data_IF_346645249603
#
_entry.id   IF_346645249603
#
_cell.length_a   1.000
_cell.length_b   1.000
_cell.length_c   1.000
_cell.angle_alpha   90.00
_cell.angle_beta   90.00
_cell.angle_gamma   90.00
#
_symmetry.space_group_name_H-M   'P 1'
#
loop_
_entity.id
_entity.type
_entity.pdbx_description
1 polymer ?
#
# COMPACT_ATOMS: atom_id res chain seq x y z
N UNK A 1 -1.58 74.56 -2.86
CA UNK A 1 -0.16 74.17 -1.62
C UNK A 1 0.06 72.79 -1.38
N UNK A 2 0.65 71.76 -2.12
CA UNK A 2 2.01 72.16 -2.49
C UNK A 2 2.63 71.09 -0.77
N UNK A 3 2.64 69.89 -0.61
CA UNK A 3 4.26 69.69 -0.86
C UNK A 3 4.43 67.87 -1.08
N UNK A 4 4.76 67.93 -2.32
CA UNK A 4 5.62 65.88 -2.30
C UNK A 4 7.39 66.49 -1.78
N UNK A 5 7.84 65.57 -1.06
CA UNK A 5 9.25 65.50 -1.14
C UNK A 5 9.64 64.09 -0.05
N UNK A 6 9.97 63.14 -0.69
CA UNK A 6 10.83 62.37 -1.07
C UNK A 6 12.07 62.52 0.07
N UNK A 7 12.51 60.58 0.96
CA UNK A 7 13.45 60.65 0.94
C UNK A 7 13.65 59.20 1.51
N UNK A 8 13.58 57.70 0.99
CA UNK A 8 14.86 56.85 0.85
C UNK A 8 15.69 56.49 2.36
N UNK A 9 15.25 55.18 2.83
CA UNK A 9 15.96 54.16 3.58
C UNK A 9 15.42 52.66 3.02
N UNK A 10 15.90 52.47 1.73
CA UNK A 10 16.74 51.26 1.08
C UNK A 10 17.64 50.57 1.61
N UNK A 11 17.56 50.37 3.02
CA UNK A 11 18.50 49.34 3.21
C UNK A 11 18.73 47.81 2.43
N UNK A 12 19.18 47.68 1.42
CA UNK A 12 19.91 46.53 0.80
C UNK A 12 21.21 45.88 1.74
N UNK A 13 20.58 45.09 3.17
CA UNK A 13 21.71 44.18 3.48
C UNK A 13 21.85 43.44 2.66
N UNK A 14 23.11 43.37 2.09
CA UNK A 14 23.61 42.17 1.17
C UNK A 14 24.08 40.92 2.19
N UNK A 15 23.00 39.99 2.25
CA UNK A 15 23.12 38.58 2.44
C UNK A 15 23.57 37.56 1.75
N UNK A 16 24.91 38.04 0.91
CA UNK A 16 25.79 37.12 0.33
C UNK A 16 26.19 35.63 1.12
N UNK A 17 26.89 36.04 2.37
CA UNK A 17 26.93 35.08 3.35
C UNK A 17 26.29 34.13 3.61
N UNK A 18 24.58 34.18 3.68
CA UNK A 18 24.09 33.28 3.98
C UNK A 18 23.97 31.94 2.37
N UNK A 19 23.90 32.39 1.41
CA UNK A 19 23.34 32.11 0.56
C UNK A 19 24.65 30.65 -0.01
N UNK A 20 26.18 31.17 0.15
CA UNK A 20 27.11 29.85 0.46
C UNK A 20 26.91 28.88 1.12
N UNK A 21 26.84 28.90 2.43
CA UNK A 21 26.30 28.41 3.92
C UNK A 21 25.18 27.67 3.30
N UNK A 22 24.18 28.17 2.72
CA UNK A 22 22.90 27.18 2.36
C UNK A 22 23.60 25.89 1.44
N UNK A 23 24.04 26.30 0.20
CA UNK A 23 24.05 25.81 -0.76
C UNK A 23 25.45 24.26 -0.16
N UNK A 24 26.25 24.54 0.75
CA UNK A 24 26.87 23.91 1.10
C UNK A 24 26.05 22.77 2.12
N UNK A 25 25.03 23.16 2.86
CA UNK A 25 24.10 22.70 3.27
C UNK A 25 23.25 21.44 2.67
N UNK A 26 22.88 21.96 1.13
CA UNK A 26 22.11 21.09 0.38
C UNK A 26 23.30 20.39 -0.30
N UNK A 27 24.39 20.53 -0.67
CA UNK A 27 25.48 19.33 -1.09
C UNK A 27 25.60 18.48 -0.26
N UNK A 28 25.94 18.34 1.20
CA UNK A 28 25.74 17.85 2.46
C UNK A 28 24.47 16.82 2.60
N UNK A 29 22.89 17.44 2.46
CA UNK A 29 21.72 16.84 1.71
C UNK A 29 21.83 15.98 1.01
N UNK A 30 22.37 16.56 0.02
CA UNK A 30 22.48 15.53 -1.36
C UNK A 30 23.57 14.16 -0.95
N UNK A 31 24.64 14.66 -0.90
CA UNK A 31 25.72 13.67 -0.41
C UNK A 31 25.10 12.26 0.58
N UNK A 32 24.66 12.45 1.40
CA UNK A 32 23.85 11.66 2.39
C UNK A 32 22.49 10.97 1.86
N UNK A 33 21.93 11.31 1.07
CA UNK A 33 21.09 10.90 0.14
C UNK A 33 21.16 10.03 -0.84
N UNK A 34 22.32 10.55 -1.42
CA UNK A 34 22.85 9.29 -2.69
C UNK A 34 23.66 8.46 -2.07
N UNK A 35 24.28 8.36 -0.57
CA UNK A 35 24.53 7.57 0.10
C UNK A 35 23.65 6.44 0.46
N UNK A 36 22.78 6.55 1.29
CA UNK A 36 21.39 6.23 1.50
C UNK A 36 20.94 5.50 0.38
N UNK A 37 20.65 6.08 -0.83
CA UNK A 37 20.01 5.82 -2.01
C UNK A 37 20.80 4.21 -2.46
N UNK A 38 22.20 4.49 -2.65
CA UNK A 38 23.24 2.99 -3.25
C UNK A 38 23.09 2.20 -1.69
N UNK A 39 23.10 2.51 -0.43
CA UNK A 39 23.03 1.49 0.27
C UNK A 39 22.07 0.45 0.18
N UNK A 40 20.45 1.58 -0.02
CA UNK A 40 19.31 0.87 -0.20
C UNK A 40 19.47 -0.06 -1.33
N UNK A 41 19.91 0.45 -2.46
CA UNK A 41 19.61 -0.42 -3.77
C UNK A 41 20.64 -1.38 -4.12
N UNK A 42 21.97 -1.41 -2.97
CA UNK A 42 22.83 -2.60 -3.09
C UNK A 42 22.58 -4.01 -3.02
N UNK A 43 21.84 -4.08 -2.20
CA UNK A 43 21.19 -5.50 -1.55
C UNK A 43 20.73 -6.05 -3.20
N UNK A 44 19.86 -5.42 -3.57
CA UNK A 44 19.01 -5.60 -5.24
C UNK A 44 20.24 -5.90 -6.15
N UNK A 45 20.85 -4.86 -6.63
CA UNK A 45 22.26 -5.06 -7.54
C UNK A 45 22.59 -6.27 -6.99
N UNK A 46 23.55 -6.47 -5.73
CA UNK A 46 23.89 -8.03 -5.51
C UNK A 46 23.09 -9.51 -5.75
N UNK A 47 21.76 -9.14 -5.42
CA UNK A 47 20.68 -10.13 -5.93
C UNK A 47 20.91 -10.05 -7.35
N UNK A 48 20.56 -9.73 -7.85
CA UNK A 48 20.57 -9.55 -9.45
C UNK A 48 21.42 -9.92 -9.90
N UNK A 49 22.78 -9.46 -9.65
CA UNK A 49 23.88 -10.14 -9.49
C UNK A 49 24.04 -11.91 -9.85
N UNK A 50 23.75 -12.51 -8.66
CA UNK A 50 23.96 -13.49 -8.19
C UNK A 50 22.56 -14.14 -9.15
N UNK A 51 21.88 -13.92 -9.41
CA UNK A 51 20.75 -14.51 -10.51
C UNK A 51 21.05 -14.80 -11.61
N UNK A 52 22.63 -14.05 -12.13
CA UNK A 52 23.05 -14.27 -13.38
C UNK A 52 24.18 -15.34 -13.30
N UNK A 53 24.19 -16.10 -12.03
CA UNK A 53 25.69 -17.24 -12.17
C UNK A 53 24.84 -18.79 -12.04
N UNK A 54 25.80 -19.52 -11.88
CA UNK A 54 25.41 -20.82 -12.09
C UNK A 54 25.39 -21.03 -10.78
N UNK A 55 25.12 -22.33 -10.02
CA UNK A 55 24.91 -22.64 -8.73
C UNK A 55 26.33 -23.03 -8.04
N UNK A 56 27.39 -23.05 -9.29
CA UNK A 56 28.93 -23.61 -8.34
C UNK A 56 29.58 -22.41 -8.50
N UNK A 57 29.47 -21.25 -9.38
CA UNK A 57 30.27 -20.17 -9.22
C UNK A 57 29.87 -19.23 -8.33
N UNK A 58 28.30 -19.44 -7.76
CA UNK A 58 27.66 -18.39 -6.93
C UNK A 58 28.44 -19.11 -5.21
N UNK A 59 28.37 -20.13 -5.34
CA UNK A 59 29.19 -21.08 -4.16
C UNK A 59 31.21 -21.03 -4.20
N UNK A 60 31.34 -20.70 -5.16
CA UNK A 60 32.71 -20.60 -5.72
C UNK A 60 32.68 -18.86 -4.91
N UNK A 61 32.01 -17.91 -5.60
CA UNK A 61 32.30 -16.75 -4.68
C UNK A 61 31.27 -15.59 -5.11
N UNK A 62 30.66 -15.85 -4.02
CA UNK A 62 29.16 -15.08 -4.20
C UNK A 62 29.40 -13.63 -3.60
N UNK A 63 30.19 -13.20 -3.43
CA UNK A 63 30.68 -12.07 -3.28
C UNK A 63 30.96 -11.14 -4.94
N UNK A 64 31.14 -11.84 -5.65
CA UNK A 64 31.46 -11.36 -7.12
C UNK A 64 30.11 -10.48 -7.42
N UNK A 65 30.37 -9.05 -8.21
CA UNK A 65 29.40 -8.45 -8.58
C UNK A 65 28.87 -8.74 -9.54
N UNK A 66 30.05 -8.85 -10.65
CA UNK A 66 30.00 -9.28 -11.89
C UNK A 66 30.15 -10.47 -12.30
N UNK A 67 29.10 -11.45 -12.86
CA UNK A 67 28.91 -13.00 -13.05
C UNK A 67 29.83 -13.32 -14.30
N UNK A 68 30.68 -14.05 -14.22
CA UNK A 68 31.39 -14.34 -15.16
C UNK A 68 31.59 -16.21 -15.26
N UNK A 69 31.30 -16.49 -16.38
CA UNK A 69 30.95 -15.68 -17.43
C UNK A 69 29.10 -16.22 -16.89
N UNK A 70 28.45 -15.15 -17.32
CA UNK A 70 26.53 -14.64 -17.08
C UNK A 70 25.73 -15.85 -17.89
N UNK A 71 25.43 -16.68 -17.14
CA UNK A 71 24.06 -17.63 -17.45
C UNK A 71 22.82 -17.19 -17.13
N UNK A 72 22.01 -17.89 -17.57
CA UNK A 72 19.96 -18.29 -17.24
C UNK A 72 19.93 -19.32 -17.26
N UNK A 73 20.53 -20.27 -16.88
CA UNK A 73 20.60 -21.43 -16.20
C UNK A 73 19.70 -21.78 -14.94
N UNK A 74 20.12 -21.04 -13.96
CA UNK A 74 19.35 -20.66 -12.51
C UNK A 74 17.57 -20.27 -12.72
N UNK A 75 17.46 -19.61 -13.91
CA UNK A 75 15.92 -19.44 -14.51
C UNK A 75 15.43 -20.54 -14.61
N UNK A 76 16.36 -21.25 -15.76
CA UNK A 76 15.45 -22.29 -16.46
C UNK A 76 14.92 -23.56 -15.17
N UNK A 77 16.19 -23.64 -14.42
CA UNK A 77 16.14 -24.75 -12.99
C UNK A 77 14.89 -24.27 -12.44
N UNK A 78 14.92 -22.57 -11.83
CA UNK A 78 13.73 -22.34 -11.20
C UNK A 78 12.48 -22.54 -11.66
N UNK A 79 12.11 -22.78 -13.07
CA UNK A 79 10.67 -23.12 -13.55
C UNK A 79 10.94 -24.26 -13.46
N UNK A 80 11.48 -25.50 -13.99
CA UNK A 80 11.22 -26.77 -14.50
C UNK A 80 11.29 -27.50 -13.39
N UNK A 81 12.58 -27.03 -12.49
CA UNK A 81 12.98 -27.62 -11.30
C UNK A 81 11.84 -27.10 -9.96
N UNK A 82 12.42 -25.88 -9.63
CA UNK A 82 11.80 -25.55 -8.31
C UNK A 82 9.87 -24.91 -8.40
N UNK A 83 9.39 -24.91 -9.90
CA UNK A 83 8.18 -25.40 -10.43
C UNK A 83 7.56 -23.71 -9.85
N UNK A 84 8.62 -22.72 -10.28
CA UNK A 84 8.05 -21.57 -10.03
C UNK A 84 7.40 -20.91 -10.61
N UNK A 85 7.15 -21.26 -11.72
CA UNK A 85 5.60 -21.21 -12.32
C UNK A 85 3.98 -20.95 -11.72
N UNK A 86 4.25 -22.52 -11.14
CA UNK A 86 3.00 -22.81 -10.38
C UNK A 86 3.15 -21.76 -8.89
N UNK A 87 3.90 -21.33 -8.41
CA UNK A 87 3.85 -20.56 -7.32
C UNK A 87 3.85 -19.07 -7.61
N UNK A 88 4.16 -18.25 -8.85
CA UNK A 88 4.16 -17.41 -9.44
C UNK A 88 2.50 -17.14 -9.96
N UNK A 89 2.22 -18.16 -10.06
CA UNK A 89 -0.05 -18.12 -10.76
C UNK A 89 -0.32 -18.22 -9.39
N UNK A 90 -0.19 -19.24 -8.50
CA UNK A 90 -0.59 -19.27 -7.06
C UNK A 90 -0.75 -17.82 -6.24
N UNK A 91 0.08 -17.28 -6.05
CA UNK A 91 0.22 -16.18 -5.77
C UNK A 91 -0.66 -14.64 -6.73
N UNK A 92 -0.25 -15.17 -7.97
CA UNK A 92 -0.74 -13.72 -8.33
C UNK A 92 -2.45 -14.30 -8.20
N UNK A 93 -3.37 -15.19 -8.58
CA UNK A 93 -4.52 -15.74 -8.15
C UNK A 93 -5.13 -15.41 -6.95
N UNK A 94 -4.57 -16.02 -6.20
CA UNK A 94 -4.63 -15.28 -4.36
C UNK A 94 -4.50 -13.87 -4.24
N UNK A 95 -3.26 -13.22 -4.55
CA UNK A 95 -3.56 -11.25 -4.40
C UNK A 95 -4.07 -11.06 -5.10
N UNK A 96 -4.45 -11.35 -6.20
CA UNK A 96 -5.53 -10.77 -7.30
C UNK A 96 -7.05 -10.67 -6.54
N UNK A 97 -7.31 -12.07 -6.11
CA UNK A 97 -8.71 -12.54 -5.56
C UNK A 97 -9.02 -11.87 -4.08
N UNK A 98 -7.72 -12.23 -3.66
CA UNK A 98 -7.99 -11.08 -2.39
C UNK A 98 -8.50 -9.94 -2.32
N UNK A 99 -7.51 -8.97 -2.75
CA UNK A 99 -7.51 -8.02 -3.44
C UNK A 99 -8.91 -7.22 -3.91
N UNK A 100 -9.47 -7.69 -4.77
CA UNK A 100 -10.80 -7.52 -5.92
C UNK A 100 -11.91 -7.91 -4.60
N UNK A 101 -12.20 -8.74 -3.72
CA UNK A 101 -12.99 -9.19 -2.63
C UNK A 101 -12.63 -8.17 -0.95
N UNK A 102 -11.40 -7.79 -0.45
CA UNK A 102 -11.48 -6.97 0.07
C UNK A 102 -11.38 -5.34 -0.70
N UNK A 103 -11.36 -5.07 -1.23
CA UNK A 103 -12.07 -3.79 -1.61
C UNK A 103 -13.37 -3.66 -2.15
N UNK A 104 -14.08 -4.71 -2.32
CA UNK A 104 -15.44 -4.43 -2.31
C UNK A 104 -16.10 -4.25 -0.93
N UNK A 105 -15.67 -5.63 -0.07
CA UNK A 105 -16.18 -5.54 1.23
C UNK A 105 -15.99 -4.34 2.17
N UNK A 106 -14.43 -4.18 2.38
CA UNK A 106 -14.58 -2.94 2.81
C UNK A 106 -15.13 -1.78 2.51
N UNK A 107 -15.02 -1.55 1.00
CA UNK A 107 -15.84 -0.43 0.57
C UNK A 107 -17.26 -0.27 0.97
N UNK A 108 -17.37 -1.48 1.04
CA UNK A 108 -19.29 -1.32 1.08
C UNK A 108 -19.23 -1.66 2.77
N UNK A 109 -18.58 -2.12 3.32
CA UNK A 109 -18.66 -2.17 4.88
C UNK A 109 -18.41 -0.75 5.69
N UNK A 110 -17.38 -0.22 4.62
CA UNK A 110 -16.87 1.43 5.20
C UNK A 110 -17.98 2.34 4.90
N UNK A 111 -18.67 1.86 3.91
CA UNK A 111 -19.64 3.09 3.18
C UNK A 111 -20.78 3.14 4.67
N UNK A 112 -21.60 1.93 4.62
CA UNK A 112 -22.48 1.65 5.86
C UNK A 112 -21.89 2.23 7.12
N UNK A 113 -20.69 1.68 7.50
CA UNK A 113 -20.28 2.37 8.97
C UNK A 113 -20.19 4.05 8.45
N UNK A 114 -20.08 4.49 7.78
CA UNK A 114 -20.07 6.00 7.41
C UNK A 114 -21.19 6.67 7.73
N UNK A 115 -22.46 6.19 6.28
CA UNK A 115 -22.99 7.00 6.00
C UNK A 115 -24.25 6.05 6.53
N UNK A 116 -24.84 5.10 6.97
CA UNK A 116 -25.93 4.36 7.40
C UNK A 116 -26.04 4.83 8.72
N UNK A 117 -27.65 5.07 9.06
CA UNK A 117 -27.85 5.57 10.71
C UNK A 117 -28.49 4.11 11.02
N UNK A 118 -27.87 3.86 11.86
CA UNK A 118 -28.68 2.43 12.56
C UNK A 118 -27.96 2.45 13.93
N UNK A 119 -28.82 1.67 14.92
CA UNK A 119 -28.68 1.63 16.22
C UNK A 119 -27.65 0.60 16.46
N UNK A 120 -26.55 0.92 17.35
CA UNK A 120 -25.07 0.43 17.59
C UNK A 120 -24.22 0.67 16.31
N UNK A 121 -24.29 1.06 15.47
CA UNK A 121 -23.20 1.91 14.41
C UNK A 121 -21.41 1.84 15.15
N UNK A 122 -21.58 2.81 16.06
CA UNK A 122 -20.42 3.22 16.49
C UNK A 122 -19.51 2.09 17.68
N UNK A 123 -20.66 1.48 18.36
CA UNK A 123 -20.07 0.09 19.24
C UNK A 123 -19.81 -0.87 17.97
N UNK A 124 -20.34 -1.49 16.89
CA UNK A 124 -19.95 -2.32 16.30
C UNK A 124 -18.37 -1.81 15.49
N UNK A 125 -18.42 -0.59 14.76
CA UNK A 125 -16.95 -0.01 14.60
C UNK A 125 -16.12 0.31 15.47
N UNK A 126 -16.33 0.35 17.07
CA UNK A 126 -14.86 0.01 17.58
C UNK A 126 -14.54 -1.24 17.60
N UNK A 127 -15.77 -2.50 17.84
CA UNK A 127 -15.45 -3.69 17.89
C UNK A 127 -14.56 -4.44 16.47
N UNK A 128 -15.42 -3.97 15.26
CA UNK A 128 -13.71 -4.06 13.90
C UNK A 128 -12.58 -3.35 14.59
N UNK A 129 -12.44 -2.24 15.17
CA UNK A 129 -11.43 -1.73 15.40
C UNK A 129 -10.25 -2.26 16.95
N UNK A 130 -11.04 -3.07 17.50
CA UNK A 130 -10.43 -3.76 18.14
C UNK A 130 -10.24 -5.14 17.60
N UNK A 131 -10.12 -5.40 17.11
CA UNK A 131 -9.89 -6.62 15.86
C UNK A 131 -8.14 -6.13 15.68
N UNK A 132 -7.69 -4.64 15.56
CA UNK A 132 -6.12 -4.19 14.97
C UNK A 132 -5.43 -4.41 15.66
N UNK A 133 -5.48 -5.00 17.26
CA UNK A 133 -4.98 -5.10 18.53
C UNK A 133 -4.70 -6.44 18.42
N UNK A 134 -5.70 -7.07 18.01
CA UNK A 134 -4.83 -8.63 17.87
C UNK A 134 -3.48 -9.29 17.01
N UNK A 135 -2.61 -9.72 17.18
CA UNK A 135 -1.68 -9.80 16.71
C UNK A 135 -2.13 -11.29 15.46
N UNK A 136 -1.70 -11.02 14.38
CA UNK A 136 -1.68 -12.49 13.74
C UNK A 136 -1.40 -13.53 14.17
N UNK A 137 -0.37 -13.87 14.82
CA UNK A 137 0.17 -14.75 15.32
C UNK A 137 -0.57 -15.90 16.64
N UNK A 138 -1.68 -14.97 16.56
CA UNK A 138 -2.37 -15.22 18.17
C UNK A 138 -3.71 -15.55 17.28
N UNK A 139 -4.35 -15.16 16.40
CA UNK A 139 -5.29 -15.42 15.60
C UNK A 139 -4.99 -16.93 14.78
N UNK A 140 -3.78 -17.27 14.33
CA UNK A 140 -3.38 -18.21 13.18
C UNK A 140 -3.52 -19.32 13.48
N UNK A 141 -3.63 -20.13 14.62
CA UNK A 141 -4.05 -21.39 15.85
C UNK A 141 -5.85 -21.10 15.02
N UNK A 142 -6.50 -20.23 15.77
CA UNK A 142 -7.64 -20.24 15.55
C UNK A 142 -8.08 -20.52 14.31
N UNK A 143 -7.45 -19.10 13.30
CA UNK A 143 -8.06 -19.22 12.13
C UNK A 143 -7.85 -21.05 11.09
N UNK A 144 -6.65 -21.45 11.79
CA UNK A 144 -6.61 -23.11 11.19
C UNK A 144 -7.70 -24.24 11.20
N UNK A 145 -7.60 -24.03 13.06
CA UNK A 145 -8.66 -24.59 13.39
C UNK A 145 -10.18 -24.59 12.72
N UNK A 146 -10.60 -23.51 12.33
CA UNK A 146 -11.54 -23.16 11.55
C UNK A 146 -11.46 -23.56 10.40
N UNK A 147 -10.83 -23.25 9.42
CA UNK A 147 -10.32 -23.51 8.27
C UNK A 147 -10.82 -25.01 8.22
N UNK A 148 -10.07 -26.09 9.06
CA UNK A 148 -10.14 -27.59 9.02
C UNK A 148 -11.72 -28.02 9.51
N UNK A 149 -12.12 -27.60 10.34
CA UNK A 149 -13.64 -27.79 10.58
C UNK A 149 -14.68 -27.30 9.11
N UNK A 150 -14.20 -26.34 8.81
CA UNK A 150 -14.81 -25.78 7.04
C UNK A 150 -14.91 -26.87 6.56
N UNK A 151 -13.55 -27.89 6.41
CA UNK A 151 -13.22 -28.53 5.30
C UNK A 151 -11.94 -28.18 4.20
N UNK A 152 -11.91 -26.88 4.83
CA UNK A 152 -11.26 -25.95 3.81
C UNK A 152 -9.31 -26.04 3.82
N UNK A 153 -8.90 -26.59 4.52
CA UNK A 153 -7.88 -26.96 4.12
C UNK A 153 -6.86 -27.74 3.46
N UNK A 154 -6.09 -27.29 3.06
CA UNK A 154 -5.01 -27.25 1.34
C UNK A 154 -6.27 -27.14 0.02
N UNK A 155 -6.70 -26.17 0.67
CA UNK A 155 -7.54 -25.60 -0.51
C UNK A 155 -7.47 -23.99 -1.10
N UNK A 156 -7.04 -23.32 -2.00
CA UNK A 156 -7.01 -22.22 -2.43
C UNK A 156 -7.81 -21.64 -1.33
N UNK A 157 -9.43 -21.83 -0.85
CA UNK A 157 -10.34 -20.90 -0.18
C UNK A 157 -9.84 -21.05 1.04
N UNK A 158 -9.18 -21.95 1.56
CA UNK A 158 -8.76 -21.86 2.66
C UNK A 158 -7.73 -20.87 3.22
N UNK A 159 -6.83 -19.88 2.37
CA UNK A 159 -6.22 -19.07 2.72
C UNK A 159 -7.01 -17.72 2.09
N UNK A 160 -8.18 -18.04 1.02
CA UNK A 160 -8.31 -16.64 0.80
C UNK A 160 -9.32 -16.46 1.85
N UNK A 161 -10.33 -17.21 2.29
CA UNK A 161 -11.56 -16.56 2.96
C UNK A 161 -11.08 -15.62 4.13
N UNK A 162 -10.30 -16.39 5.12
CA UNK A 162 -9.91 -15.55 6.20
C UNK A 162 -9.42 -13.95 6.12
N UNK A 163 -9.09 -13.90 4.71
CA UNK A 163 -9.08 -12.73 4.31
C UNK A 163 -9.72 -11.89 3.96
N UNK A 164 -11.28 -12.09 3.78
CA UNK A 164 -11.76 -11.64 2.92
C UNK A 164 -12.17 -9.85 3.29
N UNK A 165 -12.01 -9.67 4.60
CA UNK A 165 -12.32 -8.21 5.59
C UNK A 165 -10.88 -8.21 6.21
N UNK A 166 -10.42 -6.78 6.25
CA UNK A 166 -9.93 -6.23 7.28
C UNK A 166 -10.23 -4.86 7.63
N UNK A 167 -10.18 -5.03 9.09
CA UNK A 167 -10.62 -3.72 10.04
C UNK A 167 -9.70 -2.13 9.79
N UNK A 168 -8.79 -2.70 8.94
CA UNK A 168 -7.97 -1.38 8.91
C UNK A 168 -8.36 -0.73 7.26
N UNK A 169 -8.37 -1.67 6.09
CA UNK A 169 -9.54 -1.39 5.24
C UNK A 169 -10.54 -0.94 5.71
N UNK A 170 -11.32 -1.18 6.50
CA UNK A 170 -12.99 -1.12 6.62
C UNK A 170 -12.79 0.39 7.29
N UNK A 171 -11.62 0.12 8.31
CA UNK A 171 -11.32 1.63 9.00
C UNK A 171 -11.27 2.90 8.50
N UNK A 172 -9.68 2.85 7.12
CA UNK A 172 -9.28 3.43 6.25
C UNK A 172 -10.29 4.13 5.11
N UNK A 173 -11.14 3.71 4.64
CA UNK A 173 -12.15 4.15 3.64
C UNK A 173 -13.58 4.28 4.10
N UNK A 174 -13.41 4.19 5.68
CA UNK A 174 -14.96 4.93 6.66
C UNK A 174 -13.89 6.39 6.73
N UNK A 175 -12.78 6.67 7.10
CA UNK A 175 -12.28 7.79 7.54
C UNK A 175 -12.38 8.66 5.71
N UNK A 176 -12.06 8.01 4.91
CA UNK A 176 -12.41 8.59 3.77
C UNK A 176 -13.93 8.82 3.34
N UNK A 177 -14.74 8.37 3.27
CA UNK A 177 -16.23 8.45 3.09
C UNK A 177 -16.67 9.93 3.74
N UNK A 178 -16.33 9.80 5.44
CA UNK A 178 -16.89 10.82 5.61
C UNK A 178 -16.45 12.31 5.33
N UNK A 179 -15.01 12.25 5.05
CA UNK A 179 -14.71 13.40 4.34
C UNK A 179 -15.27 14.05 2.64
N UNK A 180 -16.21 13.44 2.12
CA UNK A 180 -17.07 13.64 1.34
C UNK A 180 -18.25 14.50 1.52
N UNK A 181 -18.14 15.31 1.25
CA UNK A 181 -19.49 16.24 1.23
C UNK A 181 -21.10 15.37 1.17
N UNK A 182 -22.10 15.57 2.18
CA UNK A 182 -23.27 14.78 2.04
C UNK A 182 -23.58 15.23 1.44
N UNK A 183 -24.15 16.46 1.10
CA UNK A 183 -24.94 17.08 -0.28
C UNK A 183 -24.69 16.22 -1.48
N UNK A 184 -23.51 15.54 -1.99
CA UNK A 184 -23.79 14.88 -3.11
C UNK A 184 -24.21 13.08 -3.16
N UNK A 185 -24.80 12.86 -1.77
CA UNK A 185 -25.82 11.94 -1.38
C UNK A 185 -27.28 12.19 -1.77
N UNK A 186 -27.07 13.51 -1.07
CA UNK A 186 -28.67 14.36 -0.61
C UNK A 186 -29.13 14.40 -2.32
N UNK A 187 -28.32 15.00 -3.48
CA UNK A 187 -28.97 14.95 -4.27
C UNK A 187 -29.00 13.79 -5.29
N UNK A 188 -28.36 12.90 -4.94
CA UNK A 188 -28.68 12.02 -5.66
C UNK A 188 -29.65 11.20 -5.25
N UNK A 189 -30.24 11.52 -3.93
CA UNK A 189 -31.81 11.06 -3.57
C UNK A 189 -32.95 11.82 -4.03
N UNK A 190 -32.60 13.14 -4.30
CA UNK A 190 -33.66 13.73 -5.32
C UNK A 190 -33.65 13.37 -6.63
N UNK A 191 -32.73 12.79 -6.93
CA UNK A 191 -32.59 12.44 -8.21
C UNK A 191 -33.21 11.24 -8.56
N UNK A 192 -33.66 10.57 -7.65
CA UNK A 192 -34.35 9.12 -7.15
C UNK A 192 -33.17 8.27 -7.25
N UNK A 193 -32.04 8.18 -6.92
CA UNK A 193 -31.00 6.93 -6.82
C UNK A 193 -31.08 6.61 -5.74
N UNK A 194 -30.80 5.07 -5.34
CA UNK A 194 -31.06 4.38 -4.29
C UNK A 194 -29.57 4.20 -3.52
N UNK A 195 -29.71 3.58 -2.65
CA UNK A 195 -28.21 3.14 -2.14
C UNK A 195 -26.94 2.33 -2.63
N UNK A 196 -27.83 1.47 -3.51
CA UNK A 196 -26.41 1.00 -4.02
C UNK A 196 -26.27 1.73 -5.02
N UNK A 197 -27.01 2.35 -6.11
CA UNK A 197 -26.63 3.38 -7.11
C UNK A 197 -25.56 4.27 -6.72
N UNK A 198 -26.25 4.92 -5.42
CA UNK A 198 -25.16 6.57 -4.87
C UNK A 198 -23.92 5.54 -4.36
N UNK A 199 -23.92 4.53 -4.13
CA UNK A 199 -22.65 3.62 -3.44
C UNK A 199 -21.64 3.62 -4.48
N UNK A 200 -22.40 3.42 -5.49
CA UNK A 200 -21.59 2.31 -6.99
C UNK A 200 -20.90 3.58 -7.67
N UNK A 201 -22.17 4.35 -8.03
CA UNK A 201 -21.90 5.72 -9.29
C UNK A 201 -21.23 6.91 -8.29
N UNK A 202 -21.18 7.17 -7.33
CA UNK A 202 -20.70 8.38 -6.98
C UNK A 202 -19.77 8.23 -5.70
N UNK A 203 -20.11 7.31 -4.76
CA UNK A 203 -19.23 7.44 -3.47
C UNK A 203 -17.64 6.75 -3.61
N UNK A 204 -18.03 5.39 -4.70
CA UNK A 204 -16.79 4.46 -5.08
C UNK A 204 -15.70 5.41 -6.24
N UNK A 205 -16.77 5.81 -7.17
CA UNK A 205 -15.68 6.86 -7.74
C UNK A 205 -14.64 8.10 -6.91
N UNK A 206 -15.37 8.34 -6.01
CA UNK A 206 -14.87 9.41 -5.17
C UNK A 206 -14.09 9.04 -4.74
N UNK A 207 -13.67 8.03 -4.03
CA UNK A 207 -13.20 7.34 -2.94
C UNK A 207 -11.47 6.59 -4.28
N UNK A 208 -11.92 6.33 -5.21
CA UNK A 208 -10.63 6.06 -5.79
C UNK A 208 -8.80 6.12 -5.22
N UNK A 209 -8.89 7.84 -4.56
CA UNK A 209 -7.35 8.21 -4.28
C UNK A 209 -7.12 6.43 -2.92
N UNK A 210 -8.81 6.65 -1.79
CA UNK A 210 -8.03 5.94 -1.19
C UNK A 210 -8.15 4.23 -1.71
N UNK A 211 -9.19 4.14 -1.78
CA UNK A 211 -9.18 2.14 -2.74
C UNK A 211 -7.91 2.18 -3.45
N UNK A 212 -7.21 2.86 -4.46
CA UNK A 212 -6.17 2.58 -4.88
C UNK A 212 -5.09 2.28 -3.72
N UNK A 213 -4.85 3.45 -2.47
CA UNK A 213 -3.79 3.49 -1.51
C UNK A 213 -3.95 2.22 -0.91
N UNK A 214 -5.25 1.54 -0.79
CA UNK A 214 -5.81 0.37 0.52
C UNK A 214 -5.58 -0.87 -0.90
N UNK A 215 -5.66 -1.17 -1.81
CA UNK A 215 -5.25 -2.09 -2.82
C UNK A 215 -3.93 -2.26 -3.03
N UNK A 216 -3.10 -1.18 -3.17
CA UNK A 216 -1.64 -1.57 -2.64
C UNK A 216 -0.86 -1.98 -1.77
N UNK A 217 -1.77 -1.77 -0.18
CA UNK A 217 -2.03 -2.71 0.89
C UNK A 217 -2.03 -3.82 0.80
N UNK A 218 -3.03 -4.55 0.78
CA UNK A 218 -3.64 -5.50 0.37
C UNK A 218 -2.82 -6.39 -0.85
N UNK A 219 -2.23 -6.12 -1.90
CA UNK A 219 -1.54 -6.42 -2.85
C UNK A 219 -0.08 -6.87 -2.34
N UNK A 220 0.35 -6.27 -1.05
CA UNK A 220 1.46 -6.35 -0.49
C UNK A 220 1.62 -7.12 0.20
N UNK A 221 0.38 -7.16 1.12
CA UNK A 221 0.22 -8.37 2.40
C UNK A 221 -0.03 -9.47 1.79
#
# INVERSE_FOLDING_TARGET
>A
MQQQTASSHTSRHSSAGGWFAKRGFVALIYLLLIVLAISMIFPYLWMLANSFKSRQDFFANPYALIPMPPTLETYGDAIRIGRMDVYMRNSLLYAGTVLVIQLFINSLAAYAFARVEFPGRETLFLAVLATLMLPGSVTLIPTFLIAHALGLTNTFWGVVLPGFASAFGIFLLRQFFLNIPRELEDAARIDGAGFFTTYWRIMLPLARPALVTLGVFIFLN
#
